data_IF_403910689839
#
_entry.id   IF_403910689839
#
_cell.length_a   1.000
_cell.length_b   1.000
_cell.length_c   1.000
_cell.angle_alpha   90.00
_cell.angle_beta   90.00
_cell.angle_gamma   90.00
#
_symmetry.space_group_name_H-M   'P 1'
#
loop_
_entity.id
_entity.type
_entity.pdbx_description
1 polymer ?
#
# COMPACT_ATOMS: atom_id res chain seq x y z
N UNK A 1 18.15 -7.62 -4.89
CA UNK A 1 17.36 -6.56 -5.60
C UNK A 1 16.41 -5.90 -4.81
N UNK A 2 16.10 -4.50 -4.63
CA UNK A 2 15.26 -3.95 -3.84
C UNK A 2 13.71 -4.48 -4.15
N UNK A 3 13.01 -4.56 -2.61
CA UNK A 3 11.46 -4.59 -3.35
C UNK A 3 11.04 -3.06 -4.08
N UNK A 4 10.15 -3.24 -4.86
CA UNK A 4 9.79 -2.22 -5.62
C UNK A 4 7.93 -2.14 -5.67
N UNK A 5 7.43 -0.87 -5.96
CA UNK A 5 6.06 -0.98 -5.89
C UNK A 5 6.14 -1.07 -7.47
N UNK A 6 4.97 -2.18 -7.64
CA UNK A 6 4.30 -2.69 -9.22
C UNK A 6 3.32 -2.06 -9.62
N UNK A 7 1.83 -1.61 -8.74
CA UNK A 7 0.94 -1.63 -9.06
C UNK A 7 0.34 -0.45 -8.03
N UNK A 8 -0.28 0.47 -8.51
CA UNK A 8 -1.08 1.69 -7.41
C UNK A 8 -2.50 1.42 -8.11
N UNK A 9 -3.24 1.36 -7.03
CA UNK A 9 -4.91 1.48 -7.17
C UNK A 9 -5.92 2.33 -6.33
N UNK A 10 -6.77 2.89 -6.83
CA UNK A 10 -7.21 3.33 -5.90
C UNK A 10 -8.77 3.26 -5.93
N UNK A 11 -9.61 3.08 -5.03
CA UNK A 11 -11.37 2.44 -5.53
C UNK A 11 -11.84 3.82 -5.10
N UNK A 12 -12.58 4.65 -5.67
CA UNK A 12 -12.99 6.18 -5.64
C UNK A 12 -14.33 5.75 -4.73
N UNK A 13 -15.25 4.73 -4.86
CA UNK A 13 -16.66 4.33 -5.33
C UNK A 13 -16.59 2.75 -4.50
N UNK A 14 -17.47 2.55 -3.66
CA UNK A 14 -17.88 1.41 -3.04
C UNK A 14 -18.24 0.57 -3.70
N UNK A 15 -17.40 -0.82 -4.12
CA UNK A 15 -18.49 -2.27 -4.67
C UNK A 15 -17.90 -1.52 -6.57
N UNK A 16 -17.29 -0.66 -7.13
CA UNK A 16 -16.88 -0.67 -8.26
C UNK A 16 -15.21 -0.70 -8.39
N UNK A 17 -15.57 -0.97 -9.68
CA UNK A 17 -13.69 -1.67 -10.19
C UNK A 17 -12.96 -0.76 -9.49
N UNK A 18 -11.52 -1.17 -9.46
CA UNK A 18 -10.21 -0.32 -8.97
C UNK A 18 -10.38 1.10 -10.46
N UNK A 19 -9.31 2.09 -10.14
CA UNK A 19 -8.18 2.78 -10.96
C UNK A 19 -7.03 2.21 -10.53
N UNK A 20 -6.59 1.85 -11.97
CA UNK A 20 -4.72 2.05 -11.54
C UNK A 20 -4.35 3.38 -11.77
N UNK A 21 -3.14 3.56 -11.48
CA UNK A 21 -2.82 4.76 -11.70
C UNK A 21 -1.30 4.57 -11.80
N UNK A 22 -0.37 5.38 -12.52
CA UNK A 22 0.93 5.58 -12.52
C UNK A 22 1.85 5.62 -11.44
N UNK A 23 1.10 6.85 -10.58
CA UNK A 23 2.03 7.22 -9.55
C UNK A 23 0.08 8.27 -9.27
N UNK A 24 0.12 8.44 -7.78
CA UNK A 24 -0.62 9.07 -6.71
C UNK A 24 0.47 9.78 -5.74
N UNK A 25 -0.46 11.05 -5.83
CA UNK A 25 -0.30 11.20 -3.92
C UNK A 25 -0.73 10.81 -3.30
N UNK A 26 -0.36 10.40 -1.92
CA UNK A 26 -0.51 10.23 -0.43
C UNK A 26 -0.63 10.95 0.62
N UNK A 27 -2.06 11.61 1.01
CA UNK A 27 -1.87 12.29 1.68
C UNK A 27 -2.07 11.84 3.73
N UNK A 28 -2.69 12.27 4.44
CA UNK A 28 -2.50 11.94 5.57
C UNK A 28 -3.19 10.78 6.05
N UNK A 29 -4.71 10.71 5.00
CA UNK A 29 -5.51 9.78 4.87
C UNK A 29 -5.51 8.86 4.43
N UNK A 30 -5.00 8.73 3.62
CA UNK A 30 -4.69 7.96 2.06
C UNK A 30 -4.07 8.01 0.87
N UNK A 31 -5.20 7.54 -0.35
CA UNK A 31 -4.57 8.08 -1.67
C UNK A 31 -5.36 9.78 -2.24
N UNK A 32 -4.76 10.26 -2.76
CA UNK A 32 -5.70 11.33 -3.29
C UNK A 32 -6.70 10.55 -4.54
N UNK A 33 -7.73 10.69 -4.12
CA UNK A 33 -9.38 10.47 -4.92
C UNK A 33 -9.43 8.69 -4.25
N UNK A 34 -9.07 8.13 -3.53
CA UNK A 34 -9.13 7.14 -2.87
C UNK A 34 -10.63 7.29 -2.03
N UNK A 35 -11.60 6.62 -1.86
CA UNK A 35 -12.15 6.47 -0.67
C UNK A 35 -12.07 6.31 0.40
N UNK A 36 -12.37 7.32 1.23
CA UNK A 36 -11.67 7.44 2.56
C UNK A 36 -12.39 5.59 3.52
N UNK A 37 -11.38 4.88 4.19
CA UNK A 37 -11.59 3.76 4.63
C UNK A 37 -11.30 3.73 6.23
N UNK A 38 -10.94 2.68 7.02
CA UNK A 38 -10.63 2.80 8.79
C UNK A 38 -8.89 2.69 8.49
N UNK A 39 -8.54 2.29 7.10
CA UNK A 39 -7.12 2.25 7.15
C UNK A 39 -6.68 3.25 6.12
N UNK A 40 -5.71 4.29 6.16
CA UNK A 40 -5.14 5.24 4.99
C UNK A 40 -4.82 4.18 3.79
N UNK A 41 -3.76 3.36 4.14
CA UNK A 41 -3.73 2.56 2.82
C UNK A 41 -3.27 1.35 3.25
N UNK A 42 -3.35 0.40 1.95
CA UNK A 42 -3.64 -1.05 2.04
C UNK A 42 -2.19 -1.79 1.10
N UNK A 43 -1.10 -2.23 1.88
CA UNK A 43 -0.23 -2.77 1.12
C UNK A 43 0.44 -4.28 1.16
N UNK A 44 -0.20 -4.92 -0.08
CA UNK A 44 -0.26 -6.57 -0.65
C UNK A 44 1.14 -6.76 -1.35
N UNK A 45 1.47 -8.00 -1.01
CA UNK A 45 2.19 -8.59 -1.45
C UNK A 45 2.31 -8.85 -3.19
N UNK A 46 2.89 -8.75 -4.34
CA UNK A 46 2.59 -9.23 -5.72
C UNK A 46 2.10 -10.77 -5.71
N UNK A 47 2.76 -11.90 -4.88
CA UNK A 47 2.44 -12.99 -5.02
C UNK A 47 1.04 -13.23 -4.12
N UNK A 48 0.91 -12.50 -3.56
CA UNK A 48 -0.85 -12.61 -3.18
C UNK A 48 -1.99 -11.79 -3.75
N UNK A 49 -1.63 -11.23 -4.78
CA UNK A 49 -2.80 -10.82 -5.83
C UNK A 49 -3.49 -11.90 -5.72
N UNK A 50 -4.87 -11.62 -6.00
CA UNK A 50 -6.03 -12.43 -6.41
C UNK A 50 -6.90 -11.09 -7.19
N UNK A 51 -8.31 -12.12 -8.01
CA UNK A 51 -9.15 -11.16 -8.62
C UNK A 51 -9.90 -10.30 -7.91
N UNK A 52 -10.18 -10.86 -6.49
CA UNK A 52 -10.92 -9.45 -5.67
C UNK A 52 -9.99 -8.76 -5.04
N UNK A 53 -8.63 -9.06 -5.39
CA UNK A 53 -8.03 -8.48 -4.19
C UNK A 53 -8.06 -6.11 -4.22
N UNK A 54 -8.75 -5.50 -3.13
CA UNK A 54 -8.86 -4.33 -3.40
C UNK A 54 -7.70 -3.56 -2.39
N UNK A 55 -6.26 -3.77 -2.86
CA UNK A 55 -5.46 -2.88 -2.23
C UNK A 55 -4.69 -2.20 -3.31
N UNK A 56 -4.24 -0.87 -2.25
CA UNK A 56 -3.58 0.56 -2.62
C UNK A 56 -2.55 0.17 -3.11
N UNK A 57 -1.29 -0.38 -2.82
CA UNK A 57 0.08 -0.80 -3.24
C UNK A 57 0.37 -2.59 -3.52
N UNK A 58 0.43 -2.59 -4.54
CA UNK A 58 0.76 -4.46 -4.79
C UNK A 58 2.27 -3.42 -5.03
N UNK A 59 2.99 -4.56 -4.33
CA UNK A 59 4.91 -4.39 -4.04
C UNK A 59 5.15 -5.80 -3.94
N UNK A 60 6.79 -5.47 -4.19
CA UNK A 60 7.39 -7.04 -4.96
C UNK A 60 7.72 -7.57 -3.42
N UNK A 61 8.12 -7.08 -2.25
CA UNK A 61 8.40 -7.31 -0.95
C UNK A 61 7.40 -8.63 -0.22
N UNK A 62 8.42 -9.65 0.11
CA UNK A 62 7.48 -10.54 0.30
C UNK A 62 6.81 -10.71 1.35
N UNK A 63 5.71 -11.50 1.35
CA UNK A 63 4.31 -11.73 2.09
C UNK A 63 4.87 -11.74 3.62
N UNK A 64 5.90 -12.58 4.53
CA UNK A 64 6.49 -12.72 5.27
C UNK A 64 7.06 -11.55 5.99
N UNK A 65 7.78 -10.90 4.88
CA UNK A 65 8.48 -9.54 5.59
C UNK A 65 7.38 -8.41 5.58
N UNK A 66 6.27 -8.34 4.83
CA UNK A 66 5.29 -7.48 5.35
C UNK A 66 4.33 -7.43 6.34
N UNK A 67 4.46 -9.10 6.81
CA UNK A 67 3.60 -9.64 7.95
C UNK A 67 4.59 -8.92 9.22
N UNK A 68 6.15 -9.50 8.81
CA UNK A 68 7.17 -8.81 9.84
C UNK A 68 7.72 -7.50 10.50
N UNK A 69 7.14 -6.32 9.09
CA UNK A 69 6.91 -4.79 9.15
C UNK A 69 5.84 -4.07 10.24
N UNK A 70 4.66 -5.45 10.73
CA UNK A 70 3.86 -4.60 11.85
C UNK A 70 4.37 -4.03 13.02
N UNK A 71 4.07 -2.97 13.23
CA UNK A 71 4.85 -2.19 13.98
C UNK A 71 5.65 -1.37 13.71
N UNK A 72 6.30 -1.22 12.30
CA UNK A 72 8.00 -0.58 11.93
C UNK A 72 6.99 0.11 10.84
N UNK A 73 8.07 1.41 10.26
CA UNK A 73 8.25 2.20 8.94
C UNK A 73 8.02 1.17 8.03
N UNK A 74 7.58 1.52 7.01
CA UNK A 74 7.52 0.95 5.30
C UNK A 74 8.09 2.27 4.96
N UNK A 75 9.03 2.40 4.00
CA UNK A 75 9.62 3.23 2.82
C UNK A 75 9.13 3.27 1.99
N UNK A 76 8.08 3.91 0.98
CA UNK A 76 7.79 3.49 -0.43
C UNK A 76 7.91 4.76 -1.50
N UNK A 77 9.34 4.86 -1.82
CA UNK A 77 9.55 6.14 -2.75
C UNK A 77 10.41 7.36 -1.79
N UNK A 78 9.09 8.64 -1.50
CA UNK A 78 9.31 9.39 -0.41
C UNK A 78 8.27 9.45 0.48
N UNK A 79 7.10 8.32 0.04
CA UNK A 79 6.26 8.51 1.20
C UNK A 79 6.68 7.43 2.66
N UNK A 80 6.36 7.51 3.47
CA UNK A 80 6.49 6.65 4.87
C UNK A 80 5.47 6.48 5.40
N UNK A 81 5.03 4.79 5.45
CA UNK A 81 4.07 4.39 6.54
C UNK A 81 4.24 3.47 7.66
N UNK A 82 3.73 3.97 8.16
CA UNK A 82 3.51 3.49 9.55
C UNK A 82 2.63 2.03 9.50
N UNK A 83 3.09 0.40 9.96
CA UNK A 83 2.39 -0.47 9.47
C UNK A 83 1.85 -0.69 10.30
N UNK A 84 0.58 -0.68 10.41
CA UNK A 84 -0.48 -0.80 11.99
C UNK A 84 -0.80 -2.21 12.18
N UNK A 85 -1.18 -3.35 11.19
CA UNK A 85 -1.57 -4.79 11.30
C UNK A 85 -2.25 -5.16 10.02
N UNK A 86 -2.47 -6.73 10.36
CA UNK A 86 -2.98 -7.23 9.21
C UNK A 86 -4.60 -6.53 8.37
N UNK A 87 -3.97 -6.67 7.12
CA UNK A 87 -5.40 -6.62 6.46
C UNK A 87 -6.52 -7.86 7.17
N UNK A 88 -7.71 -6.88 7.07
CA UNK A 88 -8.62 -8.23 7.81
C UNK A 88 -9.91 -8.78 6.30
N UNK A 89 -9.76 -9.92 6.43
CA UNK A 89 -10.00 -10.79 5.26
C UNK A 89 -9.89 -10.49 4.11
N UNK A 90 -8.58 -10.18 4.36
CA UNK A 90 -7.73 -10.09 2.54
C UNK A 90 -6.15 -10.07 3.02
N UNK A 91 -4.98 -10.61 2.49
CA UNK A 91 -3.69 -10.83 2.21
C UNK A 91 -3.37 -9.46 2.26
N UNK A 92 -2.11 -8.99 2.63
CA UNK A 92 -1.15 -7.76 3.32
C UNK A 92 -1.30 -7.10 4.41
N UNK A 93 -1.26 -5.83 4.20
CA UNK A 93 -1.21 -5.06 5.60
C UNK A 93 -2.19 -3.95 5.38
N UNK A 94 -2.49 -3.09 6.66
CA UNK A 94 -2.79 -1.37 6.91
C UNK A 94 -1.82 -0.91 7.48
N UNK A 95 -1.61 0.18 6.79
CA UNK A 95 -1.10 1.54 7.01
C UNK A 95 -1.38 2.31 7.35
N UNK A 96 -0.93 3.18 8.18
CA UNK A 96 -1.23 4.33 8.76
C UNK A 96 0.10 5.76 7.68
N UNK A 97 -0.10 6.86 7.22
CA UNK A 97 0.85 7.74 6.42
C UNK A 97 1.28 8.60 8.10
N UNK A 98 2.22 8.21 7.87
CA UNK A 98 3.30 9.10 8.53
C UNK A 98 4.26 10.25 8.24
N UNK A 99 4.71 10.14 6.87
CA UNK A 99 5.06 11.14 5.57
C UNK A 99 4.37 11.17 4.41
N UNK A 100 3.25 12.05 4.17
CA UNK A 100 3.23 12.27 3.16
C UNK A 100 3.87 12.57 1.88
N UNK A 101 3.36 12.32 0.49
CA UNK A 101 4.06 12.23 -0.64
C UNK A 101 3.65 12.03 -1.66
N UNK A 102 4.27 11.63 -2.85
CA UNK A 102 4.18 11.04 -4.31
C UNK A 102 4.21 9.57 -4.12
N UNK A 103 4.12 8.34 -4.46
CA UNK A 103 3.80 7.05 -4.83
C UNK A 103 4.01 7.18 -6.44
N UNK A 104 4.99 6.32 -6.85
CA UNK A 104 5.15 6.09 -8.24
C UNK A 104 5.38 4.67 -8.41
N UNK A 105 5.06 3.76 -9.63
CA UNK A 105 5.39 2.51 -9.73
C UNK A 105 6.57 2.43 -10.13
N UNK A 106 7.33 1.42 -9.47
CA UNK A 106 8.86 1.28 -9.96
C UNK A 106 9.47 2.37 -8.38
N UNK A 107 9.12 2.66 -7.75
CA UNK A 107 9.86 3.20 -6.53
C UNK A 107 10.06 2.39 -5.50
N UNK A 108 10.91 2.41 -4.93
CA UNK A 108 11.68 1.57 -4.12
C UNK A 108 10.98 1.50 -2.59
N UNK A 109 10.82 -0.23 -1.93
CA UNK A 109 10.15 -0.27 -0.79
C UNK A 109 11.11 -0.66 0.14
N UNK A 110 11.12 -0.51 1.08
CA UNK A 110 11.83 -0.90 2.31
C UNK A 110 11.26 -0.91 4.28
N UNK A 111 11.90 -1.76 4.54
CA UNK A 111 11.27 -1.63 6.15
C UNK A 111 12.66 -0.65 6.87
N UNK A 112 12.07 0.17 7.47
CA UNK A 112 12.73 0.58 8.27
C UNK A 112 12.67 0.61 9.09
N UNK A 113 14.04 0.47 9.96
CA UNK A 113 13.81 0.05 11.56
C UNK A 113 13.41 1.25 12.67
#
# INVERSE_FOLDING_TARGET
MSAQVNEIHIFPVQGAPGRELPASLVEDDGLEGDRRKKAAVQVVAAQDVRADTRANLVVSLGSDELAASIGKVLRVGAVELDVTGTARNCPGVYAAVRRPGTVRVGDDVEVVS
#
